data_IF_290986476441
#
_entry.id   IF_290986476441
#
_cell.length_a   1.000
_cell.length_b   1.000
_cell.length_c   1.000
_cell.angle_alpha   90.00
_cell.angle_beta   90.00
_cell.angle_gamma   90.00
#
_symmetry.space_group_name_H-M   'P 1'
#
loop_
_entity.id
_entity.type
_entity.pdbx_description
1 polymer ?
#
# COMPACT_ATOMS: atom_id res chain seq x y z
N UNK A 1 4.39 9.75 15.82
CA UNK A 1 3.56 9.30 15.08
C UNK A 1 1.73 9.38 15.91
N UNK A 2 1.79 9.26 17.52
CA UNK A 2 0.24 9.68 17.87
C UNK A 2 -0.03 10.81 18.04
N UNK A 3 1.22 11.14 18.00
CA UNK A 3 0.59 13.30 18.74
C UNK A 3 0.53 13.99 16.61
N UNK A 4 1.10 13.39 15.87
CA UNK A 4 0.48 13.73 14.89
C UNK A 4 -0.80 13.57 14.61
N UNK A 5 -0.66 11.98 14.37
CA UNK A 5 -2.48 11.52 14.40
C UNK A 5 -3.44 12.96 14.95
N UNK A 6 -3.15 12.77 16.48
CA UNK A 6 -3.95 13.66 17.26
C UNK A 6 -4.21 15.04 16.81
N UNK A 7 -3.09 15.32 16.28
CA UNK A 7 -3.11 16.60 15.93
C UNK A 7 -3.77 17.10 14.19
N UNK A 8 -3.54 15.62 13.50
CA UNK A 8 -4.56 15.61 12.06
C UNK A 8 -5.91 15.84 12.60
N UNK A 9 -6.58 15.17 13.35
CA UNK A 9 -7.97 14.68 13.98
C UNK A 9 -8.66 16.09 14.41
N UNK A 10 -7.68 16.72 15.32
CA UNK A 10 -8.00 18.05 15.80
C UNK A 10 -8.15 18.87 14.78
N UNK A 11 -7.52 18.81 13.55
CA UNK A 11 -7.59 20.10 13.08
C UNK A 11 -8.97 19.60 12.04
N UNK A 12 -9.19 18.82 11.39
CA UNK A 12 -10.65 18.64 10.64
C UNK A 12 -11.93 18.96 10.91
N UNK A 13 -12.16 18.92 10.05
CA UNK A 13 -13.97 19.52 9.91
C UNK A 13 -14.88 18.35 11.03
N UNK A 14 -14.56 17.11 10.37
CA UNK A 14 -14.94 15.97 11.54
C UNK A 14 -14.34 15.19 12.46
N UNK A 15 -14.71 16.11 13.62
CA UNK A 15 -14.00 15.47 14.74
C UNK A 15 -14.29 13.85 15.48
N UNK A 16 -15.19 13.59 15.31
CA UNK A 16 -15.84 12.71 16.04
C UNK A 16 -15.82 11.48 15.40
N UNK A 17 -14.93 10.96 14.27
CA UNK A 17 -14.67 9.82 13.56
C UNK A 17 -13.13 9.53 13.42
N UNK A 18 -12.35 9.14 13.76
CA UNK A 18 -10.63 8.96 13.33
C UNK A 18 -10.30 8.50 11.84
N UNK A 19 -10.11 9.08 11.05
CA UNK A 19 -9.68 8.62 9.97
C UNK A 19 -8.41 8.07 10.19
N UNK A 20 -7.36 7.80 10.37
CA UNK A 20 -6.31 7.52 10.29
C UNK A 20 -6.11 6.28 11.56
N UNK A 21 -5.88 4.93 11.14
CA UNK A 21 -5.87 3.66 12.05
C UNK A 21 -4.65 3.20 12.25
N UNK A 22 -3.45 3.06 13.35
CA UNK A 22 -2.15 2.81 13.26
C UNK A 22 -1.98 1.37 13.45
N UNK A 23 -1.96 0.30 12.56
CA UNK A 23 -1.77 -0.90 13.14
C UNK A 23 -0.74 -1.68 13.78
N UNK A 24 0.33 -1.47 14.86
CA UNK A 24 1.31 -1.75 15.17
C UNK A 24 1.72 -3.23 14.95
N UNK A 25 2.61 -4.18 14.84
CA UNK A 25 3.28 -5.23 14.44
C UNK A 25 3.99 -6.13 13.54
N UNK A 26 4.02 -6.87 13.17
CA UNK A 26 4.48 -7.48 11.92
C UNK A 26 3.51 -7.93 11.11
N UNK A 27 3.58 -6.71 9.53
CA UNK A 27 2.82 -6.84 8.49
C UNK A 27 2.29 -8.56 7.93
N UNK A 28 3.49 -9.21 8.11
CA UNK A 28 2.80 -10.21 7.78
C UNK A 28 1.68 -11.03 8.51
N UNK A 29 1.59 -10.77 9.76
CA UNK A 29 0.47 -11.44 10.70
C UNK A 29 -0.66 -10.15 11.06
N UNK A 30 -0.34 -9.26 10.80
CA UNK A 30 -1.30 -7.97 11.03
C UNK A 30 -2.41 -7.87 9.76
N UNK A 31 -1.53 -8.09 8.69
CA UNK A 31 -2.37 -7.96 7.36
C UNK A 31 -3.55 -8.87 7.37
N UNK A 32 -3.26 -9.87 7.35
CA UNK A 32 -3.81 -11.29 7.18
C UNK A 32 -5.40 -10.92 8.70
N UNK A 33 -5.03 -10.63 9.61
CA UNK A 33 -6.23 -10.26 10.57
C UNK A 33 -6.61 -9.12 10.36
N UNK A 34 -6.41 -8.09 9.77
CA UNK A 34 -6.94 -6.93 9.51
C UNK A 34 -7.93 -7.00 8.61
N UNK A 35 -7.66 -7.68 7.48
CA UNK A 35 -8.42 -8.11 6.48
C UNK A 35 -9.63 -8.87 7.26
N UNK A 36 -9.58 -9.94 7.80
CA UNK A 36 -10.56 -11.02 8.36
C UNK A 36 -11.24 -10.16 9.08
N UNK A 37 -10.83 -9.18 9.79
CA UNK A 37 -11.43 -8.36 10.97
C UNK A 37 -12.87 -7.36 10.20
N UNK A 38 -12.00 -6.83 8.70
CA UNK A 38 -12.67 -5.82 7.86
C UNK A 38 -13.10 -6.11 6.65
N UNK A 39 -14.61 -7.27 6.72
CA UNK A 39 -14.78 -7.91 5.51
C UNK A 39 -15.24 -6.37 4.46
N UNK A 40 -15.53 -5.76 4.66
CA UNK A 40 -16.34 -4.32 3.88
C UNK A 40 -15.26 -3.75 3.21
N UNK A 41 -13.51 -3.57 3.43
CA UNK A 41 -12.70 -2.90 3.41
C UNK A 41 -12.66 -2.95 1.56
N UNK A 42 -12.45 -1.71 1.37
CA UNK A 42 -12.00 -1.47 -0.37
C UNK A 42 -10.86 -0.52 0.14
N UNK A 43 -9.93 -0.87 -1.50
CA UNK A 43 -8.96 -0.09 -1.06
C UNK A 43 -8.77 1.30 -2.35
N UNK A 44 -8.25 1.85 -2.56
CA UNK A 44 -8.18 2.96 -3.61
C UNK A 44 -6.92 3.29 -3.90
N UNK A 45 -6.23 3.06 -2.67
CA UNK A 45 -4.58 3.40 -3.23
C UNK A 45 -4.22 2.49 -1.98
N UNK A 46 -3.23 1.93 -2.46
CA UNK A 46 -2.13 0.69 -1.61
C UNK A 46 -0.64 2.01 -1.86
N UNK A 47 -0.06 2.22 -0.75
CA UNK A 47 0.99 2.22 -0.95
C UNK A 47 1.92 1.64 -0.46
N UNK A 48 3.53 1.34 -0.79
CA UNK A 48 4.31 0.44 -0.15
C UNK A 48 5.67 0.71 -0.08
N UNK A 49 6.31 0.73 1.39
CA UNK A 49 7.29 1.26 1.90
C UNK A 49 8.02 0.32 2.80
N UNK A 50 7.80 -1.25 2.66
CA UNK A 50 8.15 -2.20 3.65
C UNK A 50 10.21 -2.61 2.84
N UNK A 51 10.13 -2.21 1.69
CA UNK A 51 11.53 -2.86 1.09
C UNK A 51 12.24 -3.54 0.59
N UNK A 52 11.42 -4.64 1.62
CA UNK A 52 11.59 -5.76 2.10
C UNK A 52 10.09 -6.82 1.06
N UNK A 53 10.86 -7.96 1.03
CA UNK A 53 9.92 -9.64 -0.31
C UNK A 53 8.80 -9.58 0.31
N UNK A 54 9.26 -10.34 1.60
CA UNK A 54 7.89 -11.35 2.14
C UNK A 54 6.37 -10.42 2.69
N UNK A 55 6.85 -9.08 3.53
CA UNK A 55 5.44 -7.91 3.72
C UNK A 55 5.07 -7.34 2.78
N UNK A 56 5.46 -7.44 1.44
CA UNK A 56 4.99 -6.78 0.42
C UNK A 56 4.42 -7.93 -0.45
N UNK A 57 5.00 -9.26 -0.35
CA UNK A 57 4.34 -10.03 -1.09
C UNK A 57 3.16 -10.28 -0.40
N UNK A 58 2.73 -10.42 0.65
CA UNK A 58 1.08 -10.73 2.00
C UNK A 58 0.60 -9.99 1.54
N UNK A 59 1.10 -8.33 1.52
CA UNK A 59 0.05 -6.77 1.23
C UNK A 59 -0.13 -7.36 -0.27
N UNK A 60 0.18 -7.77 -1.08
CA UNK A 60 -0.42 -7.91 -2.26
C UNK A 60 -1.37 -9.07 -2.81
N UNK A 61 -0.87 -10.24 -1.57
CA UNK A 61 -2.25 -11.18 -1.36
C UNK A 61 -3.32 -10.65 -1.43
N UNK A 62 -3.52 -9.96 -0.08
CA UNK A 62 -4.38 -9.98 0.60
C UNK A 62 -5.14 -8.25 0.24
N UNK A 63 -4.14 -7.51 -0.37
CA UNK A 63 -5.20 -6.20 -1.04
C UNK A 63 -5.96 -6.03 -1.79
N UNK A 64 -4.37 -6.77 -2.81
CA UNK A 64 -5.49 -6.70 -4.34
C UNK A 64 -6.73 -7.02 -4.72
N UNK A 65 -6.88 -7.77 -3.91
CA UNK A 65 -8.84 -8.47 -4.15
C UNK A 65 -9.89 -7.43 -3.71
N UNK A 66 -9.25 -6.29 -2.88
CA UNK A 66 -9.93 -5.12 -2.25
C UNK A 66 -9.91 -4.17 -3.14
N UNK A 67 -9.34 -4.21 -4.33
CA UNK A 67 -8.83 -3.27 -5.20
C UNK A 67 -9.94 -3.04 -6.70
N UNK A 68 -10.16 -2.27 -6.91
CA UNK A 68 -11.36 -2.27 -8.13
C UNK A 68 -10.22 -1.61 -9.16
N UNK A 69 -11.28 -1.16 -9.86
CA UNK A 69 -10.35 -0.95 -11.31
C UNK A 69 -10.13 0.84 -11.04
N UNK A 70 -9.54 1.29 -11.39
CA UNK A 70 -9.12 2.99 -11.05
C UNK A 70 -7.98 3.14 -9.90
N UNK A 71 -8.08 1.73 -9.25
CA UNK A 71 -7.08 1.91 -7.96
C UNK A 71 -5.62 2.18 -8.00
N UNK A 72 -4.84 2.71 -7.56
CA UNK A 72 -3.54 2.55 -7.86
C UNK A 72 -2.44 1.91 -6.83
N UNK A 73 -1.78 1.52 -7.17
CA UNK A 73 -0.67 0.65 -6.27
C UNK A 73 0.37 1.36 -6.47
N UNK A 74 1.11 2.15 -5.36
CA UNK A 74 2.66 2.73 -5.87
C UNK A 74 3.30 2.21 -4.85
N UNK A 75 4.62 2.18 -4.97
CA UNK A 75 5.77 1.63 -4.52
C UNK A 75 7.31 2.77 -4.22
N UNK A 76 8.28 2.78 -2.96
CA UNK A 76 9.23 3.60 -2.96
C UNK A 76 10.51 3.06 -4.23
N UNK A 77 10.62 1.97 -3.84
CA UNK A 77 11.75 0.99 -4.16
C UNK A 77 11.72 0.21 -5.16
N UNK A 78 10.73 0.89 -6.33
CA UNK A 78 10.43 -0.40 -7.55
C UNK A 78 12.13 0.04 -8.53
N UNK A 79 11.86 -1.39 -9.09
CA UNK A 79 13.58 -1.76 -9.60
C UNK A 79 14.65 -0.84 -9.14
N UNK A 80 15.03 -1.17 -7.91
CA UNK A 80 16.20 -1.11 -7.52
C UNK A 80 16.88 -2.41 -6.67
N UNK A 81 18.07 -2.04 -7.20
CA UNK A 81 18.71 -3.21 -7.44
C UNK A 81 19.26 -3.78 -5.53
N UNK A 82 19.61 -2.71 -5.13
CA UNK A 82 20.11 -3.08 -3.78
C UNK A 82 18.76 -3.38 -2.51
N UNK A 83 17.79 -3.18 -3.05
CA UNK A 83 16.08 -3.32 -2.42
C UNK A 83 15.31 -4.03 -3.43
N UNK A 84 15.37 -5.52 -3.50
CA UNK A 84 14.36 -6.04 -4.57
C UNK A 84 13.21 -6.61 -4.23
N UNK A 85 12.67 -6.65 -3.26
CA UNK A 85 11.62 -7.27 -2.64
C UNK A 85 10.64 -6.61 -2.71
N UNK A 86 10.61 -5.66 -3.40
CA UNK A 86 9.11 -5.03 -3.64
C UNK A 86 8.94 -5.29 -5.47
N UNK A 87 9.76 -4.84 -6.02
CA UNK A 87 9.82 -5.43 -7.77
C UNK A 87 9.99 -6.76 -7.74
N UNK A 88 10.35 -8.05 -6.73
CA UNK A 88 10.41 -9.38 -6.76
C UNK A 88 8.66 -9.93 -6.55
N UNK A 89 8.25 -9.18 -5.50
CA UNK A 89 6.86 -9.14 -5.37
C UNK A 89 5.88 -9.20 -6.26
N UNK A 90 6.01 -7.86 -6.71
CA UNK A 90 5.30 -7.10 -7.72
C UNK A 90 5.11 -8.14 -8.81
N UNK A 91 6.37 -8.86 -9.29
CA UNK A 91 6.45 -10.00 -10.66
C UNK A 91 5.63 -10.95 -10.31
N UNK A 92 5.83 -11.41 -9.23
CA UNK A 92 4.97 -12.90 -9.34
C UNK A 92 3.56 -12.48 -8.87
N UNK A 93 2.64 -11.08 -8.54
CA UNK A 93 1.40 -11.06 -8.57
C UNK A 93 0.70 -10.37 -9.43
N UNK A 94 1.33 -9.42 -10.25
CA UNK A 94 1.03 -9.03 -11.64
C UNK A 94 1.51 -9.32 -12.82
N UNK A 95 0.67 -9.71 -13.55
CA UNK A 95 1.20 -9.52 -15.42
C UNK A 95 1.52 -8.55 -15.96
N UNK A 96 2.99 -7.52 -15.41
CA UNK A 96 3.10 -6.27 -16.04
C UNK A 96 2.95 -6.02 -17.65
N UNK A 97 2.62 -6.86 -18.14
CA UNK A 97 2.44 -6.83 -19.67
C UNK A 97 0.88 -5.91 -19.98
N UNK A 98 0.21 -5.87 -18.78
CA UNK A 98 -1.12 -5.85 -18.42
C UNK A 98 -1.25 -4.20 -18.02
N UNK A 99 -0.18 -3.71 -17.89
CA UNK A 99 -0.79 -2.31 -16.83
C UNK A 99 0.61 -1.78 -17.48
N UNK A 100 0.78 -0.19 -17.51
CA UNK A 100 1.56 1.11 -17.06
C UNK A 100 2.29 0.88 -16.34
N UNK A 101 3.56 1.19 -15.75
CA UNK A 101 4.24 1.79 -14.90
C UNK A 101 4.72 2.80 -14.58
N UNK A 102 4.16 3.95 -14.23
CA UNK A 102 4.87 5.47 -14.19
C UNK A 102 5.35 5.56 -13.34
N UNK A 103 6.22 7.06 -13.00
CA UNK A 103 6.77 7.82 -12.02
C UNK A 103 6.13 8.98 -11.74
N UNK A 104 6.66 9.56 -11.00
CA UNK A 104 6.82 11.20 -11.23
C UNK A 104 7.94 11.71 -10.92
N UNK A 105 7.94 12.77 -12.29
CA UNK A 105 9.01 13.80 -12.60
C UNK A 105 9.42 14.56 -11.44
N UNK A 106 8.95 14.87 -9.93
CA UNK A 106 9.59 15.41 -9.26
C UNK A 106 9.98 14.41 -8.37
N UNK A 107 9.87 13.37 -8.04
CA UNK A 107 9.90 11.97 -7.14
C UNK A 107 10.07 11.01 -7.92
N UNK A 108 11.12 10.90 -8.88
CA UNK A 108 11.64 9.30 -9.75
C UNK A 108 11.30 7.74 -9.05
N UNK A 109 11.94 8.20 -7.34
CA UNK A 109 11.52 7.18 -6.86
C UNK A 109 10.79 5.96 -6.43
N UNK A 110 9.39 7.49 -6.37
CA UNK A 110 8.40 6.50 -6.73
C UNK A 110 7.41 6.06 -8.27
N UNK A 111 7.29 4.94 -7.91
CA UNK A 111 6.50 4.30 -9.13
C UNK A 111 5.72 3.83 -8.90
N UNK A 112 4.60 3.86 -9.85
CA UNK A 112 3.15 3.61 -9.52
C UNK A 112 1.98 2.42 -10.70
N UNK A 113 1.58 2.00 -10.25
CA UNK A 113 0.50 1.65 -10.84
C UNK A 113 -1.28 2.08 -11.12
N UNK A 114 -1.51 2.25 -12.36
CA UNK A 114 -3.31 1.86 -11.90
C UNK A 114 -3.62 1.12 -12.52
N UNK A 115 -4.80 0.53 -11.66
CA UNK A 115 -5.53 -0.94 -11.98
C UNK A 115 -6.91 -0.73 -13.16
N UNK A 116 -6.55 -1.38 -14.26
CA UNK A 116 -7.44 -1.04 -15.17
C UNK A 116 -8.63 -2.49 -15.11
#
# INVERSE_FOLDING_TARGET
INNSIKDYDLNRFIKNKAKIELIKGDARKTIPKYIKSNKHLLISLLYFDFVIYQPTKIALKYFLPRMAKGSIIAFNELNNEDWPGETTALLEKLNLRKYKIDCFSFEPNISFIILK
#
